data_IF_406039541470
#
_entry.id   IF_406039541470
#
_cell.length_a   1.000
_cell.length_b   1.000
_cell.length_c   1.000
_cell.angle_alpha   90.00
_cell.angle_beta   90.00
_cell.angle_gamma   90.00
#
_symmetry.space_group_name_H-M   'P 1'
#
loop_
_entity.id
_entity.type
_entity.pdbx_description
1 polymer ?
#
# COMPACT_ATOMS: atom_id res chain seq x y z
N UNK A 1 -19.09 14.90 13.00
CA UNK A 1 -17.80 15.59 14.03
C UNK A 1 -16.76 14.66 13.97
N UNK A 2 -17.09 13.26 14.03
CA UNK A 2 -16.04 12.58 13.64
C UNK A 2 -15.26 12.28 12.41
N UNK A 3 -15.71 12.73 11.38
CA UNK A 3 -15.35 12.46 9.83
C UNK A 3 -14.29 13.85 9.80
N UNK A 4 -15.06 15.08 10.84
CA UNK A 4 -13.82 16.30 10.61
C UNK A 4 -12.44 15.93 11.36
N UNK A 5 -12.49 15.62 12.49
CA UNK A 5 -11.57 14.98 13.66
C UNK A 5 -10.34 14.06 12.96
N UNK A 6 -10.95 13.14 12.15
CA UNK A 6 -10.21 11.65 10.94
C UNK A 6 -9.59 12.74 10.29
N UNK A 7 -10.00 13.91 9.68
CA UNK A 7 -9.41 14.66 8.38
C UNK A 7 -8.01 15.51 9.00
N UNK A 8 -8.72 16.17 10.26
CA UNK A 8 -7.47 16.96 10.74
C UNK A 8 -6.50 15.83 11.32
N UNK A 9 -6.81 15.17 11.71
CA UNK A 9 -5.58 13.80 12.00
C UNK A 9 -4.65 13.11 11.21
N UNK A 10 -5.52 12.76 10.06
CA UNK A 10 -4.42 12.18 8.62
C UNK A 10 -3.77 13.23 7.75
N UNK A 11 -4.58 14.84 7.91
CA UNK A 11 -3.45 15.77 7.19
C UNK A 11 -2.16 16.14 8.29
N UNK A 12 -2.83 16.74 9.73
CA UNK A 12 -1.24 16.62 10.87
C UNK A 12 -0.49 15.28 10.10
N UNK A 13 -0.79 14.20 10.77
CA UNK A 13 0.14 13.33 10.53
C UNK A 13 0.78 13.15 8.34
N UNK A 14 0.26 13.26 7.76
CA UNK A 14 0.75 13.57 6.39
C UNK A 14 1.56 15.04 6.54
N UNK A 15 1.29 16.22 7.25
CA UNK A 15 2.23 17.50 7.34
C UNK A 15 3.58 17.35 8.67
N UNK A 16 3.33 16.46 9.11
CA UNK A 16 4.55 16.35 9.94
C UNK A 16 5.52 15.41 9.02
N UNK A 17 5.29 14.33 8.70
CA UNK A 17 6.18 13.39 8.29
C UNK A 17 7.06 14.76 6.67
N UNK A 18 6.71 15.72 6.63
CA UNK A 18 7.31 16.47 5.50
C UNK A 18 8.17 17.52 6.35
N UNK A 19 7.86 17.70 7.78
CA UNK A 19 8.49 18.73 8.40
C UNK A 19 10.01 17.86 9.56
N UNK A 20 9.61 16.59 9.36
CA UNK A 20 10.82 15.47 10.23
C UNK A 20 11.79 15.01 9.81
N UNK A 21 13.13 15.51 10.21
CA UNK A 21 14.08 14.78 9.65
C UNK A 21 14.22 13.16 9.22
N UNK A 22 15.06 13.10 8.26
CA UNK A 22 14.99 11.77 7.80
C UNK A 22 15.25 10.89 8.92
N UNK A 23 16.05 10.64 9.71
CA UNK A 23 16.00 10.07 10.50
C UNK A 23 14.70 9.25 11.39
N UNK A 24 14.19 10.44 11.64
CA UNK A 24 12.44 10.08 12.04
C UNK A 24 11.53 9.97 11.32
N UNK A 25 11.60 9.92 9.73
CA UNK A 25 10.78 9.75 8.99
C UNK A 25 10.35 8.11 8.95
N UNK A 26 11.43 7.33 9.31
CA UNK A 26 11.07 6.02 9.95
C UNK A 26 10.06 5.61 10.91
N UNK A 27 9.28 6.74 11.48
CA UNK A 27 8.01 6.45 12.47
C UNK A 27 6.78 6.48 11.23
N UNK A 28 7.03 7.53 10.17
CA UNK A 28 5.69 7.86 9.03
C UNK A 28 5.65 7.27 7.58
N UNK A 29 5.52 5.35 8.80
CA UNK A 29 5.22 4.55 7.65
C UNK A 29 3.61 3.84 7.64
N UNK A 30 3.20 3.29 6.50
CA UNK A 30 1.67 2.94 6.48
C UNK A 30 1.90 2.07 7.47
N UNK A 31 3.07 0.97 7.48
CA UNK A 31 3.14 -0.55 8.42
C UNK A 31 2.58 0.00 10.15
N UNK A 32 3.17 1.23 10.88
CA UNK A 32 3.41 1.48 11.73
C UNK A 32 1.96 2.60 12.33
N UNK A 33 1.68 3.61 11.53
CA UNK A 33 0.67 4.32 11.63
C UNK A 33 -0.75 4.23 11.47
N UNK A 34 -1.05 3.03 10.72
CA UNK A 34 -2.43 2.80 9.89
C UNK A 34 -3.02 1.71 10.97
N UNK A 35 -2.28 0.91 11.87
CA UNK A 35 -2.84 0.18 12.75
C UNK A 35 -3.05 1.19 14.21
N UNK A 36 -2.28 1.97 14.32
CA UNK A 36 -2.75 3.11 15.11
C UNK A 36 -3.48 3.49 15.34
N UNK A 37 -3.74 4.11 13.92
CA UNK A 37 -4.99 5.13 13.71
C UNK A 37 -6.17 3.91 13.86
N UNK A 38 -6.39 2.67 13.55
CA UNK A 38 -7.05 1.45 13.60
C UNK A 38 -7.50 1.59 14.96
N UNK A 39 -6.99 1.64 16.28
CA UNK A 39 -7.26 1.02 17.21
C UNK A 39 -8.00 2.29 18.01
N UNK A 40 -8.33 3.61 17.56
CA UNK A 40 -9.65 4.72 17.59
C UNK A 40 -10.90 3.95 17.15
N UNK A 41 -10.39 2.92 16.47
CA UNK A 41 -12.12 2.22 16.21
C UNK A 41 -12.49 0.81 17.17
N UNK A 42 -11.18 0.36 17.92
CA UNK A 42 -11.38 -0.84 18.51
C UNK A 42 -10.72 -2.01 18.01
N UNK A 43 -10.76 -3.19 18.21
CA UNK A 43 -10.12 -4.36 18.02
C UNK A 43 -10.28 -5.20 16.25
N UNK A 44 -11.29 -4.37 15.66
CA UNK A 44 -11.51 -4.61 14.10
C UNK A 44 -11.31 -4.26 13.36
N UNK A 45 -10.58 -2.22 14.09
CA UNK A 45 -10.28 -1.57 13.74
C UNK A 45 -9.00 -1.73 13.18
N UNK A 46 -8.10 -1.91 14.28
CA UNK A 46 -7.21 -2.54 14.41
C UNK A 46 -6.26 -3.37 13.72
N UNK A 47 -7.08 -4.45 13.61
CA UNK A 47 -6.98 -5.40 12.92
C UNK A 47 -6.68 -5.51 10.75
N UNK A 48 -7.94 -4.28 10.91
CA UNK A 48 -7.91 -3.77 9.47
C UNK A 48 -6.85 -3.30 9.27
N UNK A 49 -6.39 -1.76 10.41
CA UNK A 49 -5.27 -1.04 9.92
C UNK A 49 -3.79 -2.10 10.10
N UNK A 50 -3.50 -3.18 10.71
CA UNK A 50 -1.98 -3.94 10.37
C UNK A 50 -2.66 -4.37 8.32
N UNK A 51 -3.46 -4.93 8.23
CA UNK A 51 -3.94 -5.31 7.09
C UNK A 51 -3.48 -4.65 6.02
N UNK A 52 -4.06 -3.20 5.91
CA UNK A 52 -4.01 -2.49 5.17
C UNK A 52 -2.89 -1.60 5.04
N UNK A 53 -2.33 -1.24 6.26
CA UNK A 53 -0.77 -1.19 6.59
C UNK A 53 0.09 -2.42 6.28
N UNK A 54 0.32 -3.25 5.97
CA UNK A 54 0.76 -4.38 5.74
C UNK A 54 0.91 -4.14 4.39
N UNK A 55 -0.35 -4.37 3.75
CA UNK A 55 -0.53 -4.14 2.24
C UNK A 55 0.10 -3.19 1.43
N UNK A 56 -0.20 -1.63 1.55
CA UNK A 56 0.60 -0.84 1.34
C UNK A 56 1.92 -0.49 1.62
N UNK A 57 2.25 -0.85 2.64
CA UNK A 57 4.04 -0.99 2.81
C UNK A 57 4.53 -1.84 1.60
N UNK A 58 4.08 -2.80 1.78
CA UNK A 58 4.69 -3.40 0.44
C UNK A 58 4.97 -3.48 -1.13
N UNK A 59 3.81 -2.63 -0.99
CA UNK A 59 3.30 -2.25 -2.91
C UNK A 59 4.09 -0.84 -3.12
N UNK A 60 4.15 -0.16 -1.86
CA UNK A 60 4.21 1.29 -2.50
C UNK A 60 5.08 2.24 -1.08
N UNK A 61 4.64 1.70 0.02
CA UNK A 61 6.18 2.28 1.05
C UNK A 61 7.59 1.28 0.79
N UNK A 62 7.90 0.56 0.71
CA UNK A 62 8.89 -0.41 0.28
C UNK A 62 9.69 -0.12 -0.62
N UNK A 63 9.76 1.03 -1.23
CA UNK A 63 10.83 1.49 -2.51
C UNK A 63 12.20 0.98 -2.68
N UNK A 64 12.81 0.79 -3.51
CA UNK A 64 14.48 1.25 -3.32
C UNK A 64 14.95 2.14 -4.39
N UNK A 65 14.15 3.02 -4.70
CA UNK A 65 14.35 4.55 -5.81
C UNK A 65 13.74 5.33 -4.88
N UNK A 66 14.44 6.62 -4.98
CA UNK A 66 13.55 7.64 -4.84
C UNK A 66 12.22 7.21 -5.64
N UNK A 67 11.34 8.50 -4.99
CA UNK A 67 10.15 8.18 -5.33
C UNK A 67 9.69 9.42 -7.11
N UNK A 68 10.39 9.14 -7.75
CA UNK A 68 10.36 9.76 -9.36
C UNK A 68 9.45 8.78 -9.74
N UNK A 69 8.81 7.77 -9.24
CA UNK A 69 7.76 6.65 -10.39
C UNK A 69 6.80 6.35 -9.09
N UNK A 70 5.60 6.23 -9.60
CA UNK A 70 4.73 5.57 -9.00
C UNK A 70 3.99 6.33 -7.59
N UNK A 71 3.11 5.74 -7.01
CA UNK A 71 2.42 6.81 -5.72
C UNK A 71 3.15 6.86 -4.64
N UNK A 72 3.64 8.56 -4.28
CA UNK A 72 4.13 9.18 -3.37
C UNK A 72 3.98 9.01 -1.84
N UNK A 73 2.21 9.00 -2.00
CA UNK A 73 1.45 9.14 -0.65
C UNK A 73 0.85 7.94 -0.49
N UNK A 74 1.38 7.08 0.00
CA UNK A 74 1.12 5.47 0.53
C UNK A 74 0.63 5.71 1.74
N UNK A 75 1.12 6.43 2.54
CA UNK A 75 1.18 6.85 3.46
C UNK A 75 -0.40 7.65 4.09
N UNK A 76 -0.77 8.71 3.27
CA UNK A 76 -1.79 8.85 2.92
C UNK A 76 -3.49 7.86 2.57
N UNK A 77 -3.02 6.95 1.63
CA UNK A 77 -3.96 5.72 1.31
C UNK A 77 -4.11 5.04 2.46
N UNK A 78 -3.11 4.42 3.12
CA UNK A 78 -3.59 3.25 4.11
C UNK A 78 -4.82 4.36 5.56
N UNK A 79 -4.45 5.70 5.87
CA UNK A 79 -4.74 6.01 6.85
C UNK A 79 -6.69 6.43 6.00
N UNK A 80 -6.53 6.81 5.07
CA UNK A 80 -7.80 7.33 4.52
C UNK A 80 -8.83 5.54 4.27
N UNK A 81 -7.74 4.76 3.78
CA UNK A 81 -8.75 3.08 3.63
C UNK A 81 -9.15 3.30 4.79
N UNK A 82 -8.16 2.88 5.96
CA UNK A 82 -8.82 2.61 7.09
C UNK A 82 -10.46 3.20 7.71
N UNK A 83 -9.68 4.42 7.73
CA UNK A 83 -10.78 5.47 7.65
C UNK A 83 -12.16 5.36 7.23
N UNK A 84 -12.37 4.86 5.54
CA UNK A 84 -13.84 4.76 4.80
C UNK A 84 -13.63 3.16 5.04
N UNK A 85 -13.37 1.91 5.42
CA UNK A 85 -13.67 0.65 5.47
C UNK A 85 -14.65 1.10 6.82
N UNK A 86 -14.14 1.81 8.00
CA UNK A 86 -14.61 1.67 9.12
C UNK A 86 -16.05 2.43 8.99
N UNK A 87 -16.19 3.56 8.45
CA UNK A 87 -17.31 4.56 7.97
C UNK A 87 -18.61 3.83 7.20
N UNK A 88 -17.69 2.79 6.30
CA UNK A 88 -18.77 2.30 5.05
C UNK A 88 -19.50 0.85 6.00
N UNK A 89 -18.70 0.52 6.98
CA UNK A 89 -19.49 -0.50 7.87
C UNK A 89 -18.71 -1.90 7.40
N UNK A 90 -17.63 -1.76 7.19
CA UNK A 90 -16.27 -3.28 6.86
C UNK A 90 -17.05 -3.73 5.50
N UNK A 91 -18.20 -3.35 4.62
CA UNK A 91 -18.37 -3.83 3.22
C UNK A 91 -17.28 -4.26 2.66
N UNK A 92 -16.48 -3.80 2.61
CA UNK A 92 -14.77 -4.11 1.32
C UNK A 92 -13.88 -3.59 1.64
N UNK A 93 -12.82 -4.00 2.44
CA UNK A 93 -11.22 -3.42 2.63
C UNK A 93 -10.70 -2.74 1.08
N UNK A 94 -10.97 -3.79 0.22
CA UNK A 94 -10.35 -3.77 -1.21
C UNK A 94 -11.05 -2.84 -2.13
N UNK A 95 -12.73 -2.65 -2.11
CA UNK A 95 -12.73 -1.89 -2.79
C UNK A 95 -12.61 -0.06 -2.52
N UNK A 96 -12.55 -0.16 -0.65
CA UNK A 96 -11.99 1.52 -0.46
C UNK A 96 -10.69 1.64 -0.60
N UNK A 97 -9.94 0.49 -1.00
CA UNK A 97 -8.61 0.40 -0.96
C UNK A 97 -8.11 1.17 -2.66
N UNK A 98 -8.98 0.58 -3.19
CA UNK A 98 -9.03 0.80 -5.23
C UNK A 98 -9.29 2.19 -5.07
N UNK A 99 -10.66 2.65 -4.67
CA UNK A 99 -10.90 4.17 -4.47
C UNK A 99 -9.62 5.23 -3.81
N UNK A 100 -9.43 4.44 -2.91
CA UNK A 100 -8.54 5.42 -2.28
C UNK A 100 -7.29 5.63 -3.13
N UNK A 101 -6.32 4.55 -3.08
CA UNK A 101 -5.56 4.70 -4.19
C UNK A 101 -5.83 5.47 -5.91
N UNK A 102 -6.98 5.41 -6.43
CA UNK A 102 -7.04 6.23 -8.11
C UNK A 102 -7.38 7.76 -7.67
N UNK A 103 -7.70 7.50 -6.56
CA UNK A 103 -8.05 9.52 -5.95
C UNK A 103 -6.77 10.12 -5.84
N UNK A 104 -6.11 9.22 -4.36
CA UNK A 104 -4.71 9.49 -4.05
C UNK A 104 -3.56 10.32 -5.29
N UNK A 105 -3.78 8.98 -6.10
CA UNK A 105 -3.10 9.03 -7.37
C UNK A 105 -3.38 10.27 -8.15
N UNK A 106 -4.84 10.44 -8.31
CA UNK A 106 -5.30 11.71 -9.20
C UNK A 106 -4.76 13.25 -8.44
N UNK A 107 -5.16 13.05 -7.13
CA UNK A 107 -4.32 14.45 -6.36
C UNK A 107 -3.00 14.34 -6.38
N UNK A 108 -1.99 13.85 -6.64
CA UNK A 108 -1.11 13.83 -7.25
C UNK A 108 -0.39 14.26 -8.02
N UNK A 109 -1.07 13.52 -9.01
CA UNK A 109 -0.71 14.02 -10.98
C UNK A 109 -1.39 15.45 -10.93
N UNK A 110 -2.61 15.70 -10.52
CA UNK A 110 -3.28 16.95 -10.24
C UNK A 110 -2.43 18.12 -9.62
N UNK A 111 -2.05 17.87 -8.18
CA UNK A 111 -1.33 18.83 -7.60
C UNK A 111 0.34 18.87 -7.43
N UNK A 112 0.96 17.85 -8.19
CA UNK A 112 2.59 17.67 -7.30
C UNK A 112 3.31 18.78 -7.86
N UNK A 113 2.80 19.77 -8.77
CA UNK A 113 3.61 21.28 -8.79
C UNK A 113 3.24 22.36 -7.75
N UNK A 114 2.12 21.78 -6.84
CA UNK A 114 1.83 22.71 -5.40
C UNK A 114 2.11 22.34 -3.94
N UNK A 115 2.90 21.16 -4.04
CA UNK A 115 3.64 19.93 -3.10
C UNK A 115 4.63 21.28 -2.10
N UNK A 116 5.26 22.07 -2.74
CA UNK A 116 6.30 23.16 -2.11
C UNK A 116 5.58 24.31 -1.62
N UNK A 117 4.71 24.38 -1.77
CA UNK A 117 3.92 25.62 -1.45
C UNK A 117 2.55 25.59 -0.23
N UNK A 118 2.72 26.76 0.54
CA UNK A 118 2.43 26.70 2.09
C UNK A 118 0.98 26.56 2.05
N UNK A 119 -0.32 26.45 0.82
CA UNK A 119 -1.42 26.09 0.92
C UNK A 119 -1.35 25.00 0.63
N UNK A 120 -0.68 23.97 0.17
CA UNK A 120 -0.73 22.46 -0.48
C UNK A 120 -1.21 21.90 0.97
N UNK A 121 -1.10 21.89 1.99
CA UNK A 121 -1.67 20.92 3.49
C UNK A 121 -3.05 21.73 3.39
N UNK A 122 -3.58 22.73 2.82
CA UNK A 122 -5.02 22.60 2.75
C UNK A 122 -5.58 22.15 1.88
N UNK A 123 -5.09 21.85 0.66
CA UNK A 123 -5.55 21.15 -0.21
C UNK A 123 -6.04 19.61 0.32
N UNK A 124 -4.61 19.12 0.85
CA UNK A 124 -4.65 17.87 1.41
C UNK A 124 -5.96 17.69 2.68
N UNK A 125 -5.75 19.14 3.39
CA UNK A 125 -7.36 18.59 4.37
C UNK A 125 -8.69 18.64 3.51
N UNK A 126 -9.00 19.88 2.47
CA UNK A 126 -9.83 19.50 1.59
C UNK A 126 -10.03 17.94 0.87
N UNK A 127 -8.97 17.64 0.65
CA UNK A 127 -9.30 16.46 0.10
C UNK A 127 -9.84 15.24 0.74
N UNK A 128 -9.33 14.98 2.16
CA UNK A 128 -9.31 14.27 3.50
C UNK A 128 -10.65 14.49 3.93
N UNK A 129 -11.23 15.91 4.24
CA UNK A 129 -12.55 15.95 4.14
C UNK A 129 -13.63 15.32 3.11
N UNK A 130 -13.42 15.84 1.99
CA UNK A 130 -14.34 15.33 1.26
C UNK A 130 -14.50 13.69 0.45
N UNK A 131 -12.86 13.33 0.72
CA UNK A 131 -13.15 11.84 0.75
C UNK A 131 -14.19 10.94 1.86
N UNK A 132 -13.99 11.70 3.04
CA UNK A 132 -14.81 11.31 4.15
C UNK A 132 -15.83 11.48 4.59
N UNK A 133 -16.51 12.70 4.03
CA UNK A 133 -18.06 12.62 3.97
C UNK A 133 -18.65 12.03 3.24
N UNK A 134 -17.88 11.43 2.00
CA UNK A 134 -18.20 10.95 1.00
C UNK A 134 -18.71 9.45 1.03
N UNK A 135 -18.45 8.99 2.66
CA UNK A 135 -18.69 7.53 2.77
C UNK A 135 -20.41 6.89 2.99
N UNK A 136 -21.56 8.23 3.13
CA UNK A 136 -22.56 7.41 2.97
C UNK A 136 -23.11 7.23 1.59
N UNK A 137 -22.06 7.90 0.31
CA UNK A 137 -21.94 8.04 -0.50
C UNK A 137 -21.50 5.86 -1.42
N UNK A 138 -20.17 6.30 -0.72
CA UNK A 138 -19.74 5.07 -1.09
C UNK A 138 -20.31 4.10 -0.15
N UNK A 139 -20.61 3.86 0.70
CA UNK A 139 -21.35 2.82 1.38
C UNK A 139 -22.59 2.56 0.47
N UNK A 140 -23.28 3.53 -0.27
CA UNK A 140 -24.62 3.15 -0.86
C UNK A 140 -23.96 2.73 -2.37
N UNK A 141 -22.82 2.59 -3.02
CA UNK A 141 -21.98 2.27 -4.27
C UNK A 141 -22.00 0.80 -3.66
N UNK A 142 -20.69 0.46 -2.43
CA UNK A 142 -21.01 -0.88 -2.04
C UNK A 142 -22.10 -1.65 -1.80
N UNK A 143 -23.80 -1.56 -1.12
CA UNK A 143 -24.30 -1.93 -1.55
C UNK A 143 -25.28 -2.16 -3.27
N UNK A 144 -24.35 -1.50 -3.82
CA UNK A 144 -25.05 -1.87 -5.85
C UNK A 144 -24.18 -2.94 -5.51
N UNK A 145 -23.21 -2.95 -5.24
CA UNK A 145 -21.95 -4.07 -6.29
C UNK A 145 -22.60 -5.63 -5.59
N UNK A 146 -22.91 -6.53 -6.75
CA UNK A 146 -23.04 -7.93 -6.57
C UNK A 146 -21.44 -8.43 -5.93
N UNK A 147 -21.94 -9.35 -4.45
CA UNK A 147 -21.20 -9.91 -3.29
C UNK A 147 -19.83 -10.74 -4.20
N UNK A 148 -20.58 -11.66 -5.22
CA UNK A 148 -19.42 -11.86 -5.71
C UNK A 148 -18.11 -10.91 -6.47
N UNK A 149 -18.24 -9.70 -6.89
CA UNK A 149 -17.63 -9.12 -7.25
C UNK A 149 -16.58 -8.71 -6.43
N UNK A 150 -17.50 -8.19 -5.01
CA UNK A 150 -16.18 -8.08 -4.17
C UNK A 150 -15.72 -8.81 -3.28
N UNK A 151 -15.94 -9.97 -3.67
CA UNK A 151 -15.26 -11.28 -3.45
C UNK A 151 -13.94 -11.36 -4.20
N UNK A 152 -14.19 -11.29 -5.67
CA UNK A 152 -13.32 -11.23 -6.42
C UNK A 152 -12.35 -10.07 -6.12
N UNK A 153 -12.67 -8.46 -5.84
CA UNK A 153 -11.79 -7.66 -5.87
C UNK A 153 -11.09 -7.86 -4.23
N UNK A 154 -11.44 -9.27 -3.39
CA UNK A 154 -10.80 -9.62 -2.20
C UNK A 154 -9.71 -10.59 -2.37
N UNK A 155 -9.78 -11.13 -3.64
CA UNK A 155 -8.83 -12.22 -4.37
C UNK A 155 -8.00 -11.65 -4.70
N UNK A 156 -7.87 -10.45 -5.48
CA UNK A 156 -7.04 -9.64 -6.39
C UNK A 156 -6.82 -8.53 -5.52
N UNK A 157 -6.88 -8.12 -4.33
CA UNK A 157 -6.48 -7.18 -3.47
C UNK A 157 -5.58 -7.79 -2.42
N UNK A 158 -5.97 -9.03 -2.28
CA UNK A 158 -5.44 -9.16 -1.11
C UNK A 158 -4.10 -10.19 -0.90
N UNK A 159 -4.17 -11.31 -2.24
CA UNK A 159 -3.57 -11.77 -2.51
C UNK A 159 -2.39 -11.80 -3.78
N UNK A 160 -3.20 -10.96 -5.06
CA UNK A 160 -2.28 -11.09 -6.10
C UNK A 160 -1.67 -9.41 -5.85
N UNK A 161 -2.15 -8.29 -5.36
CA UNK A 161 -1.80 -7.02 -5.51
C UNK A 161 -0.30 -6.74 -4.58
N UNK A 162 0.05 -7.13 -3.93
CA UNK A 162 0.80 -7.70 -2.57
C UNK A 162 2.08 -8.48 -3.25
N UNK A 163 1.59 -9.50 -3.87
CA UNK A 163 2.74 -10.58 -4.77
C UNK A 163 3.45 -9.40 -6.11
N UNK A 164 2.31 -8.56 -6.64
CA UNK A 164 3.41 -7.32 -7.64
C UNK A 164 4.26 -6.41 -6.55
N UNK A 165 3.61 -5.94 -5.89
CA UNK A 165 4.46 -5.42 -5.13
C UNK A 165 5.92 -6.17 -4.65
N UNK A 166 6.05 -7.42 -3.87
CA UNK A 166 7.07 -8.09 -4.08
C UNK A 166 8.14 -7.83 -5.45
N UNK A 167 7.28 -8.78 -6.46
CA UNK A 167 7.73 -8.59 -7.75
C UNK A 167 8.58 -7.32 -8.59
N UNK A 168 7.87 -6.20 -7.94
CA UNK A 168 8.69 -4.48 -8.17
C UNK A 168 9.85 -4.48 -7.60
N UNK A 169 9.91 -5.04 -6.31
CA UNK A 169 10.71 -4.54 -5.25
C UNK A 169 11.98 -5.93 -5.62
N UNK A 170 11.66 -6.97 -6.15
CA UNK A 170 12.70 -7.61 -6.80
C UNK A 170 13.29 -6.98 -8.21
N UNK A 171 12.65 -6.86 -8.66
CA UNK A 171 13.09 -5.94 -10.38
C UNK A 171 13.95 -4.60 -9.71
N UNK A 172 13.60 -3.75 -8.71
CA UNK A 172 14.83 -2.40 -8.54
C UNK A 172 15.70 -3.37 -8.06
N UNK A 173 15.99 -4.39 -6.63
CA UNK A 173 16.80 -4.95 -6.43
C UNK A 173 17.63 -5.20 -7.86
N UNK A 174 16.98 -6.24 -8.45
CA UNK A 174 16.89 -6.57 -10.11
C UNK A 174 18.25 -5.24 -11.09
N UNK A 175 17.88 -4.35 -10.84
CA UNK A 175 18.29 -3.27 -12.19
C UNK A 175 19.15 -2.21 -11.42
N UNK A 176 20.76 -2.32 -11.31
CA UNK A 176 21.97 -1.91 -10.83
C UNK A 176 21.80 -0.30 -11.61
N UNK A 177 20.74 0.06 -12.29
CA UNK A 177 20.74 1.30 -13.20
C UNK A 177 20.16 1.96 -12.07
N UNK A 178 18.74 1.45 -11.77
CA UNK A 178 18.02 2.49 -10.58
C UNK A 178 18.26 1.51 -9.13
N UNK A 179 19.45 1.23 -8.93
CA UNK A 179 20.00 1.48 -7.78
C UNK A 179 20.93 2.54 -7.00
N UNK A 180 20.43 3.56 -6.60
CA UNK A 180 21.51 3.73 -5.23
C UNK A 180 21.71 2.92 -4.40
N UNK A 181 23.31 2.45 -4.45
CA UNK A 181 23.96 1.81 -3.08
C UNK A 181 23.57 2.40 -1.98
N UNK A 182 22.39 2.75 -1.75
CA UNK A 182 22.10 3.19 -0.17
C UNK A 182 21.51 1.55 0.75
N UNK A 183 22.41 1.64 1.54
CA UNK A 183 21.96 0.54 2.30
C UNK A 183 21.12 0.59 3.44
N UNK A 184 20.61 2.22 3.79
CA UNK A 184 19.35 2.66 4.30
C UNK A 184 18.14 1.90 3.74
N UNK A 185 18.08 2.06 2.39
CA UNK A 185 16.89 1.68 1.70
C UNK A 185 17.18 -0.01 1.42
N UNK A 186 17.69 -1.16 1.65
CA UNK A 186 18.11 -2.27 1.96
C UNK A 186 17.51 -2.67 2.84
N UNK A 187 18.20 -2.13 3.97
CA UNK A 187 17.80 -2.39 5.36
C UNK A 187 16.30 -2.18 5.91
N UNK A 188 15.90 -0.69 5.45
CA UNK A 188 14.10 -1.16 5.29
C UNK A 188 13.56 -1.79 4.85
N UNK A 189 13.92 -2.41 3.28
CA UNK A 189 13.01 -3.39 2.65
C UNK A 189 13.11 -4.48 3.42
N UNK A 190 14.51 -5.39 3.97
CA UNK A 190 14.49 -6.10 4.91
C UNK A 190 13.54 -6.01 6.04
N UNK A 191 13.75 -5.04 6.59
CA UNK A 191 12.70 -4.77 7.88
C UNK A 191 11.30 -4.98 7.65
N UNK A 192 10.59 -4.00 6.30
CA UNK A 192 9.39 -4.68 6.23
C UNK A 192 9.07 -5.84 5.70
N UNK A 193 10.10 -6.34 5.32
CA UNK A 193 9.97 -7.75 5.26
C UNK A 193 9.38 -8.98 6.37
N UNK A 194 10.36 -8.51 7.20
CA UNK A 194 10.34 -8.92 8.69
C UNK A 194 9.45 -9.05 9.35
N UNK A 195 9.19 -7.70 9.22
CA UNK A 195 7.89 -7.29 10.25
C UNK A 195 6.65 -7.44 9.66
N UNK A 196 6.08 -7.61 8.37
CA UNK A 196 5.22 -8.35 7.27
C UNK A 196 4.69 -9.49 7.94
N UNK A 197 5.97 -10.68 7.85
CA UNK A 197 6.00 -12.08 8.09
C UNK A 197 5.42 -12.32 9.56
N UNK A 198 6.01 -11.39 10.98
CA UNK A 198 5.49 -11.49 12.28
C UNK A 198 4.37 -11.28 12.36
N UNK A 199 3.63 -9.74 11.49
CA UNK A 199 2.52 -9.23 11.28
C UNK A 199 1.51 -10.56 10.61
N UNK A 200 1.56 -11.37 9.56
CA UNK A 200 0.80 -12.05 9.46
C UNK A 200 0.74 -13.22 10.30
N UNK A 201 1.83 -13.41 11.27
CA UNK A 201 1.46 -14.70 12.34
C UNK A 201 0.97 -14.10 13.44
N UNK A 202 -0.05 -12.95 13.06
CA UNK A 202 -0.37 -12.30 14.06
C UNK A 202 0.36 -11.65 15.55
N UNK A 203 2.04 -11.76 15.00
CA UNK A 203 2.70 -11.45 16.21
C UNK A 203 2.77 -9.50 16.28
N UNK A 204 1.55 -8.89 16.69
CA UNK A 204 1.26 -7.45 16.43
C UNK A 204 2.39 -6.71 16.85
N UNK A 205 3.28 -7.41 18.11
CA UNK A 205 4.43 -6.45 18.99
C UNK A 205 5.33 -5.75 17.54
N UNK A 206 5.69 -6.56 16.15
CA UNK A 206 6.21 -6.59 14.91
C UNK A 206 6.07 -4.76 14.62
N UNK A 207 5.12 -3.95 15.17
CA UNK A 207 4.69 -2.48 14.59
C UNK A 207 5.83 -2.06 15.77
N UNK A 208 5.46 -1.80 16.67
CA UNK A 208 6.83 -1.58 17.59
C UNK A 208 8.33 -1.28 17.49
N UNK A 209 8.60 -2.86 17.13
CA UNK A 209 9.76 -2.96 16.92
C UNK A 209 10.33 -2.77 15.38
N UNK A 210 9.70 -2.45 14.59
CA UNK A 210 9.83 -2.05 13.48
C UNK A 210 11.16 -1.56 13.12
N UNK A 211 10.73 -0.02 13.61
CA UNK A 211 11.84 1.09 13.44
C UNK A 211 13.40 0.77 14.33
N UNK A 212 13.11 -0.55 15.47
CA UNK A 212 14.02 -0.94 15.97
C UNK A 212 14.94 -1.75 14.69
N UNK A 213 14.34 -2.81 14.21
CA UNK A 213 15.12 -3.66 13.10
C UNK A 213 15.41 -3.27 12.39
N UNK A 214 14.93 -1.97 11.92
CA UNK A 214 15.32 -1.43 10.51
C UNK A 214 16.89 -0.59 10.71
N UNK A 215 16.42 0.47 11.76
CA UNK A 215 17.81 0.98 12.34
C UNK A 215 18.77 -0.01 12.75
N UNK A 216 18.94 -0.52 13.66
CA UNK A 216 19.70 -1.76 13.73
C UNK A 216 20.09 -2.86 12.45
N UNK A 217 19.68 -3.04 11.79
CA UNK A 217 19.89 -3.84 10.21
C UNK A 217 20.53 -2.68 9.40
N UNK A 218 20.66 -1.81 9.86
CA UNK A 218 21.76 -0.78 8.96
C UNK A 218 22.48 -0.27 9.43
N UNK A 219 22.75 -0.17 11.10
CA UNK A 219 24.02 0.12 11.81
C UNK A 219 24.77 -0.95 11.80
N UNK A 220 24.37 -2.47 12.16
CA UNK A 220 25.02 -3.59 11.86
C UNK A 220 25.90 -3.47 10.79
N UNK A 221 24.88 -3.33 9.40
CA UNK A 221 25.13 -3.36 8.30
C UNK A 221 26.61 -2.44 7.90
N UNK A 222 26.61 -1.44 7.91
CA UNK A 222 27.55 -0.39 7.91
C UNK A 222 28.54 -0.76 9.10
N UNK A 223 28.64 -1.06 10.21
CA UNK A 223 29.50 -1.11 10.80
C UNK A 223 30.29 -2.55 10.57
N UNK A 224 29.54 -3.68 10.07
CA UNK A 224 30.18 -4.53 9.34
C UNK A 224 30.74 -4.71 7.96
N UNK A 225 31.07 -3.21 7.24
CA UNK A 225 30.81 -3.11 5.94
C UNK A 225 30.72 -4.11 4.93
N UNK A 226 28.85 -4.50 5.18
CA UNK A 226 28.65 -5.68 4.01
C UNK A 226 28.40 -4.92 2.81
N UNK A 227 28.63 -5.48 1.84
CA UNK A 227 28.09 -4.47 0.53
C UNK A 227 26.87 -4.95 0.25
N UNK A 228 25.95 -4.51 -0.07
CA UNK A 228 25.31 -4.07 -0.90
C UNK A 228 24.40 -5.38 -1.65
N UNK A 229 25.62 -5.86 -2.00
CA UNK A 229 25.37 -7.68 -3.00
C UNK A 229 24.88 -8.09 -2.00
N UNK A 230 24.95 -9.04 -1.06
CA UNK A 230 24.74 -9.37 -0.33
C UNK A 230 23.33 -9.20 0.26
N UNK A 231 22.89 -8.09 1.13
CA UNK A 231 21.74 -7.34 1.50
C UNK A 231 20.37 -8.09 0.05
N UNK A 232 20.98 -7.92 -0.93
CA UNK A 232 20.69 -8.08 -2.30
C UNK A 232 20.05 -9.43 -2.32
N UNK A 233 20.85 -10.65 -1.95
CA UNK A 233 20.66 -11.76 -2.16
C UNK A 233 19.69 -12.13 -0.72
N UNK A 234 19.74 -11.56 0.12
CA UNK A 234 19.27 -11.58 1.44
C UNK A 234 17.72 -11.68 0.96
N UNK A 235 17.49 -9.87 0.39
CA UNK A 235 16.25 -9.40 0.24
C UNK A 235 15.64 -10.85 -0.87
N UNK A 236 16.44 -11.10 -2.15
CA UNK A 236 15.56 -12.26 -3.06
C UNK A 236 15.71 -13.40 -2.25
N UNK A 237 15.88 -13.79 -1.17
CA UNK A 237 15.48 -15.26 -0.94
C UNK A 237 14.45 -14.74 0.52
N UNK A 238 14.29 -13.49 0.91
CA UNK A 238 13.14 -12.80 1.80
C UNK A 238 11.67 -12.79 0.71
N UNK A 239 11.78 -12.38 -0.40
CA UNK A 239 10.73 -12.32 -1.33
C UNK A 239 10.11 -13.65 -1.13
N UNK A 240 11.21 -14.65 -2.03
CA UNK A 240 10.43 -16.00 -1.79
C UNK A 240 9.92 -16.96 -1.02
N UNK A 241 10.11 -16.47 0.17
CA UNK A 241 9.83 -17.08 1.25
C UNK A 241 8.48 -16.09 1.69
N UNK A 242 8.25 -15.23 1.24
CA UNK A 242 7.27 -14.15 1.37
C UNK A 242 6.05 -14.61 0.41
N UNK A 243 6.12 -14.46 -0.29
CA UNK A 243 4.97 -14.86 -1.58
C UNK A 243 4.64 -16.19 -1.38
N UNK A 244 4.43 -17.30 -0.93
CA UNK A 244 4.24 -18.48 -0.49
C UNK A 244 2.95 -18.21 0.97
N UNK A 245 3.14 -17.00 2.14
CA UNK A 245 3.13 -16.70 2.97
C UNK A 245 1.73 -15.59 2.98
N UNK A 246 1.73 -14.91 1.89
CA UNK A 246 0.98 -13.87 1.53
C UNK A 246 -0.62 -14.91 0.84
N UNK A 247 0.42 -15.80 -0.01
CA UNK A 247 -0.53 -17.16 -0.29
C UNK A 247 -1.47 -17.62 0.55
N UNK A 248 -0.93 -18.25 1.32
CA UNK A 248 -1.12 -18.98 2.29
C UNK A 248 -2.40 -18.48 3.50
N UNK A 249 -2.08 -17.14 3.39
CA UNK A 249 -2.68 -15.90 4.55
C UNK A 249 -4.37 -15.48 3.53
N UNK A 250 -4.29 -16.04 2.12
CA UNK A 250 -5.43 -15.75 1.40
C UNK A 250 -6.32 -17.15 0.85
N UNK A 251 -5.50 -18.46 1.28
CA UNK A 251 -6.18 -19.24 1.22
C UNK A 251 -7.77 -19.64 1.26
N UNK A 252 -8.17 -19.26 2.05
CA UNK A 252 -10.33 -19.32 2.13
C UNK A 252 -10.44 -18.55 0.92
N UNK A 253 -9.83 -17.87 -0.39
CA UNK A 253 -10.34 -16.90 -1.54
C UNK A 253 -9.86 -17.66 -2.24
N UNK A 254 -9.11 -18.48 -2.29
CA UNK A 254 -8.14 -18.80 -3.53
C UNK A 254 -8.13 -20.34 -4.18
N UNK A 255 -8.95 -21.20 -3.28
CA UNK A 255 -9.44 -22.27 -3.46
C UNK A 255 -9.71 -23.35 -4.87
N UNK A 256 -9.90 -22.22 -6.03
CA UNK A 256 -10.75 -22.82 -6.91
C UNK A 256 -10.31 -21.14 -7.86
N UNK A 257 -10.02 -20.76 -8.05
CA UNK A 257 -9.18 -19.95 -9.00
C UNK A 257 -8.27 -19.47 -9.52
N UNK A 258 -6.72 -20.72 -9.75
CA UNK A 258 -5.85 -20.79 -9.95
C UNK A 258 -5.47 -19.95 -12.10
N UNK A 259 -6.73 -19.72 -13.19
CA UNK A 259 -6.84 -18.87 -13.80
C UNK A 259 -6.93 -17.70 -13.71
N UNK A 260 -7.25 -17.21 -13.10
CA UNK A 260 -6.79 -15.69 -12.77
C UNK A 260 -5.76 -15.04 -12.66
N UNK A 261 -4.65 -16.20 -11.97
CA UNK A 261 -3.58 -15.64 -11.26
C UNK A 261 -3.02 -15.39 -13.20
N UNK A 262 -3.10 -16.44 -13.96
CA UNK A 262 -1.81 -16.44 -14.93
C UNK A 262 -2.15 -15.07 -15.86
N UNK A 263 -3.74 -15.19 -15.99
CA UNK A 263 -4.37 -13.60 -16.94
C UNK A 263 -3.63 -12.09 -15.98
N UNK A 264 -3.23 -12.15 -14.54
CA UNK A 264 -3.03 -11.02 -13.99
C UNK A 264 -1.56 -10.98 -14.48
N UNK A 265 -0.97 -12.40 -14.35
CA UNK A 265 0.39 -12.20 -14.76
C UNK A 265 0.62 -12.16 -16.25
N UNK A 266 -0.50 -11.96 -17.21
CA UNK A 266 -0.05 -11.94 -18.66
C UNK A 266 -0.69 -10.23 -18.77
N UNK A 267 -1.50 -9.77 -17.99
CA UNK A 267 -1.51 -8.19 -18.52
C UNK A 267 -0.18 -7.38 -17.45
N UNK A 268 0.15 -7.93 -16.43
CA UNK A 268 1.28 -7.23 -15.44
C UNK A 268 2.30 -7.41 -16.51
N UNK A 269 2.52 -8.91 -17.26
CA UNK A 269 3.33 -8.89 -18.35
C UNK A 269 3.66 -7.87 -19.47
N UNK A 270 2.16 -7.45 -20.49
CA UNK A 270 1.72 -6.49 -21.22
C UNK A 270 1.92 -5.31 -21.00
N UNK A 271 1.85 -4.81 -19.48
CA UNK A 271 1.91 -3.39 -19.06
C UNK A 271 2.99 -3.14 -19.12
N UNK A 272 4.17 -4.33 -18.60
CA UNK A 272 5.40 -4.32 -18.27
C UNK A 272 6.31 -3.50 -19.37
N UNK A 273 5.90 -4.39 -20.73
CA UNK A 273 6.32 -4.28 -22.17
C UNK A 273 6.00 -3.06 -22.56
N UNK A 274 4.77 -2.22 -22.37
CA UNK A 274 4.16 -1.05 -23.35
C UNK A 274 3.94 0.06 -22.58
N UNK A 275 4.88 0.65 -21.24
CA UNK A 275 5.75 2.11 -20.67
C UNK A 275 4.70 3.12 -21.33
N UNK A 276 3.45 3.34 -22.12
CA UNK A 276 3.17 4.29 -22.35
C UNK A 276 3.00 5.53 -21.33
N UNK A 277 2.66 5.18 -20.36
CA UNK A 277 2.16 6.21 -19.38
C UNK A 277 3.24 5.69 -18.17
N UNK A 278 2.93 7.25 -16.84
CA UNK A 278 3.86 7.45 -15.94
C UNK A 278 3.00 6.86 -14.93
N UNK A 279 2.06 5.98 -14.73
CA UNK A 279 1.06 4.59 -14.21
C UNK A 279 2.46 3.28 -14.00
N UNK A 280 2.80 2.98 -12.84
CA UNK A 280 3.02 1.97 -12.28
C UNK A 280 1.99 0.77 -12.56
N UNK A 281 2.26 -0.73 -13.50
CA UNK A 281 1.34 -1.72 -13.82
C UNK A 281 0.74 -1.80 -12.62
N UNK A 282 1.17 -1.54 -11.44
CA UNK A 282 0.07 -1.35 -10.10
C UNK A 282 -0.99 -1.02 -10.50
N UNK A 283 -1.11 0.35 -10.48
CA UNK A 283 -1.74 1.08 -10.64
C UNK A 283 -2.66 1.63 -11.97
N UNK A 284 -2.10 1.40 -13.40
CA UNK A 284 -3.17 0.44 -14.04
C UNK A 284 -3.97 -0.86 -14.06
N UNK A 285 -3.58 -1.48 -13.00
CA UNK A 285 -4.53 -2.67 -12.89
C UNK A 285 -5.40 -2.91 -11.87
N UNK A 286 -4.85 -2.12 -10.62
CA UNK A 286 -6.05 -1.27 -10.03
C UNK A 286 -7.30 -0.50 -11.15
N UNK A 287 -6.83 0.40 -12.03
CA UNK A 287 -7.80 1.52 -12.88
C UNK A 287 -8.56 0.11 -13.73
N UNK A 288 -8.39 -1.05 -14.24
CA UNK A 288 -8.83 -1.63 -15.16
C UNK A 288 -9.64 -2.78 -14.20
N UNK A 289 -9.09 -3.03 -13.20
CA UNK A 289 -10.20 -3.71 -12.70
C UNK A 289 -11.73 -3.24 -12.79
N UNK A 290 -11.19 -2.03 -12.19
CA UNK A 290 -12.57 -0.78 -11.13
C UNK A 290 -13.14 -0.89 -12.62
N UNK A 291 -12.76 -0.48 -14.14
CA UNK A 291 -13.24 -0.06 -15.00
C UNK A 291 -14.08 -1.42 -15.81
N UNK A 292 -13.18 -2.65 -15.29
CA UNK A 292 -13.90 -4.02 -16.07
C UNK A 292 -15.79 -3.81 -15.22
N UNK A 293 -15.22 -3.30 -14.08
CA UNK A 293 -16.46 -3.97 -12.99
C UNK A 293 -17.47 -2.74 -13.51
N UNK A 294 -17.18 -1.42 -13.74
CA UNK A 294 -18.03 -0.56 -13.76
C UNK A 294 -18.62 -0.93 -15.53
N UNK A 295 -17.55 -0.90 -16.14
CA UNK A 295 -18.35 -1.27 -17.54
C UNK A 295 -19.24 -2.89 -17.48
N UNK A 296 -18.77 -3.71 -16.39
CA UNK A 296 -19.62 -5.20 -16.57
C UNK A 296 -21.32 -4.70 -15.73
N UNK A 297 -21.13 -4.06 -15.15
CA UNK A 297 -22.35 -3.33 -14.43
C UNK A 297 -23.17 -2.79 -15.72
N UNK A 298 -23.05 -2.15 -16.75
CA UNK A 298 -23.53 -1.17 -17.26
C UNK A 298 -23.75 -2.15 -18.75
N UNK A 299 -23.22 -3.14 -18.60
CA UNK A 299 -23.31 -4.28 -19.67
C UNK A 299 -22.66 -4.36 -20.92
N UNK A 300 -21.54 -3.55 -20.86
CA UNK A 300 -20.45 -3.23 -21.89
C UNK A 300 -19.52 -4.80 -21.91
N UNK A 301 -19.42 -4.82 -21.09
CA UNK A 301 -18.24 -6.18 -21.02
C UNK A 301 -19.25 -7.11 -20.21
N UNK A 302 -19.12 -8.46 -20.72
CA UNK A 302 -19.70 -9.90 -19.90
C UNK A 302 -19.08 -9.94 -18.73
#
# INVERSE_FOLDING_TARGET
MTKIILALIITIVFYIRDMVDFKLKSLFHPILLTPLLGLFFGQEGFMTGVTVGVVVELIWGSNLVDYELGLKYSLLVSLLTVSLVILTGNISLFFNLALVVILVFSLQESCSWLEGRRYFILIVFIFNILMLLSSPLIKELLGLIPAQFLNDLAVSGGALIPIVGLSFLLIQAMQSSLNRDNLWYYAYAIATMIVSSLLFNSFYWGIVIFPIIWNSLYYVCKLAKISAKYLRYLLFLLVIIMAPLIVEWNIPLLTERIPYFLWVEVALVLFSILRIFKLTAIEGYFIMSLIGIISAKLGFLI
#
